data_IF_067216052407
#
_entry.id   IF_067216052407
#
_cell.length_a   1.000
_cell.length_b   1.000
_cell.length_c   1.000
_cell.angle_alpha   90.00
_cell.angle_beta   90.00
_cell.angle_gamma   90.00
#
_symmetry.space_group_name_H-M   'P 1'
#
loop_
_entity.id
_entity.type
_entity.pdbx_description
1 polymer ?
#
# COMPACT_ATOMS: atom_id res chain seq x y z
N UNK A 1 -25.54 -1.39 47.52
CA UNK A 1 -24.48 -0.67 46.81
C UNK A 1 -23.75 -1.11 45.63
N UNK A 2 -24.42 -1.16 44.34
CA UNK A 2 -24.11 -1.05 43.26
C UNK A 2 -23.05 -0.14 42.53
N UNK A 3 -22.23 -0.75 42.22
CA UNK A 3 -21.13 -0.29 41.35
C UNK A 3 -21.31 0.01 39.98
N UNK A 4 -21.04 1.15 39.42
CA UNK A 4 -21.51 1.33 38.50
C UNK A 4 -20.43 0.77 37.55
N UNK A 5 -20.83 0.29 35.86
CA UNK A 5 -20.24 -0.24 34.79
C UNK A 5 -19.11 0.93 34.28
N UNK A 6 -17.80 0.54 34.59
CA UNK A 6 -16.23 0.92 33.84
C UNK A 6 -16.76 0.94 32.02
N UNK A 7 -16.96 2.39 31.81
CA UNK A 7 -16.99 2.91 30.93
C UNK A 7 -15.58 3.12 30.30
N UNK A 8 -14.64 2.98 30.24
CA UNK A 8 -13.65 2.99 29.36
C UNK A 8 -13.41 1.45 28.63
N UNK A 9 -14.27 1.80 27.20
CA UNK A 9 -14.02 0.91 26.22
C UNK A 9 -13.11 1.78 25.41
N UNK A 10 -12.09 1.24 25.01
CA UNK A 10 -10.83 1.15 24.10
C UNK A 10 -11.34 1.61 23.07
N UNK A 11 -11.10 2.77 22.70
CA UNK A 11 -11.42 3.75 21.64
C UNK A 11 -10.96 3.46 20.12
N UNK A 12 -10.59 2.01 19.99
CA UNK A 12 -10.10 1.76 19.18
C UNK A 12 -11.23 0.81 18.22
N UNK A 13 -12.14 0.69 18.70
CA UNK A 13 -13.27 -0.21 17.95
C UNK A 13 -14.38 0.24 16.88
N UNK A 14 -14.36 2.11 16.82
CA UNK A 14 -15.17 2.54 15.69
C UNK A 14 -14.41 2.75 14.40
N UNK A 15 -13.26 2.63 14.53
CA UNK A 15 -13.37 2.86 13.08
C UNK A 15 -13.31 1.22 11.96
N UNK A 16 -13.57 -0.18 12.88
CA UNK A 16 -14.26 -0.91 12.17
C UNK A 16 -15.75 -1.19 11.40
N UNK A 17 -16.66 -0.64 12.72
CA UNK A 17 -18.32 -0.66 12.57
C UNK A 17 -18.34 -0.12 11.72
N UNK A 18 -18.20 1.61 11.73
CA UNK A 18 -18.98 2.26 10.44
C UNK A 18 -18.41 3.02 9.85
N UNK A 19 -16.86 2.31 8.79
CA UNK A 19 -16.66 1.96 7.89
C UNK A 19 -17.87 1.73 6.45
N UNK A 20 -18.40 0.98 7.36
CA UNK A 20 -19.78 0.10 6.22
C UNK A 20 -20.97 1.14 5.76
N UNK A 21 -20.69 2.34 6.50
CA UNK A 21 -21.79 3.02 5.78
C UNK A 21 -21.09 4.19 4.93
N UNK A 22 -19.69 4.58 4.81
CA UNK A 22 -18.72 4.71 3.59
C UNK A 22 -18.47 4.03 2.15
N UNK A 23 -19.12 3.05 2.28
CA UNK A 23 -19.19 2.13 1.11
C UNK A 23 -19.49 2.74 -0.47
N UNK A 24 -19.85 3.67 -0.18
CA UNK A 24 -20.19 4.53 -1.37
C UNK A 24 -19.53 5.23 -1.80
N UNK A 25 -18.66 6.13 -1.27
CA UNK A 25 -17.44 7.06 -1.41
C UNK A 25 -16.19 6.58 -1.66
N UNK A 26 -15.56 7.69 -2.61
CA UNK A 26 -14.17 7.10 -2.64
C UNK A 26 -13.35 7.07 -1.61
N UNK A 27 -12.65 6.44 -0.97
CA UNK A 27 -11.39 6.25 0.16
C UNK A 27 -10.11 6.44 -0.21
N UNK A 28 -9.56 7.67 0.38
CA UNK A 28 -8.27 8.25 -0.12
C UNK A 28 -7.84 8.06 1.59
N UNK A 29 -6.47 7.13 0.94
CA UNK A 29 -5.54 6.39 2.26
C UNK A 29 -4.18 7.39 2.18
N UNK A 30 -4.07 8.33 3.36
CA UNK A 30 -3.02 9.45 3.63
C UNK A 30 -2.38 8.85 5.07
N UNK A 31 -1.32 8.39 4.77
CA UNK A 31 -0.47 7.84 6.29
C UNK A 31 1.17 8.26 6.18
N UNK A 32 1.22 9.23 7.09
CA UNK A 32 2.61 9.32 7.39
C UNK A 32 3.22 8.70 8.23
N UNK A 33 4.38 8.71 8.52
CA UNK A 33 4.93 7.97 9.68
C UNK A 33 5.03 8.18 11.01
N UNK A 34 3.93 9.22 11.62
CA UNK A 34 4.00 9.10 12.65
C UNK A 34 2.51 8.69 13.39
N UNK A 35 1.83 8.01 12.65
CA UNK A 35 0.03 8.02 13.07
C UNK A 35 0.48 6.34 13.67
N UNK A 36 -0.66 5.81 13.90
CA UNK A 36 -1.10 4.44 14.39
C UNK A 36 -1.45 3.22 13.64
N UNK A 37 -1.04 2.64 13.23
CA UNK A 37 -0.40 1.62 12.46
C UNK A 37 -1.37 0.86 12.18
N UNK A 38 -2.29 0.54 13.65
CA UNK A 38 -3.55 -0.55 13.57
C UNK A 38 -4.43 0.36 12.27
N UNK A 39 -4.31 1.44 12.42
CA UNK A 39 -5.43 2.24 11.12
C UNK A 39 -5.22 2.24 10.20
N UNK A 40 -4.06 1.74 9.39
CA UNK A 40 -3.70 1.61 7.92
C UNK A 40 -3.99 0.34 7.40
N UNK A 41 -3.67 -0.46 9.06
CA UNK A 41 -4.21 -2.23 8.46
C UNK A 41 -5.81 -2.04 8.16
N UNK A 42 -6.23 -0.86 9.03
CA UNK A 42 -7.72 -1.34 8.87
C UNK A 42 -8.00 -0.96 7.65
N UNK A 43 -7.78 0.47 7.43
CA UNK A 43 -8.03 1.01 5.82
C UNK A 43 -7.90 0.41 4.93
N UNK A 44 -6.82 -0.50 4.50
CA UNK A 44 -6.04 -1.35 3.53
C UNK A 44 -7.11 -2.50 3.41
N UNK A 45 -7.92 -2.78 4.48
CA UNK A 45 -8.42 -4.42 4.81
C UNK A 45 -10.11 -3.80 4.46
N UNK A 46 -10.01 -2.83 3.35
CA UNK A 46 -11.69 -2.44 2.40
C UNK A 46 -11.04 -2.30 0.79
N UNK A 47 -10.06 -3.04 0.17
CA UNK A 47 -9.81 -2.84 -1.09
C UNK A 47 -10.64 -2.37 -2.64
N UNK A 48 -12.10 -2.43 -2.05
CA UNK A 48 -13.40 -2.19 -2.96
C UNK A 48 -13.65 -0.76 -2.94
N UNK A 49 -13.04 -0.31 -1.79
CA UNK A 49 -13.50 1.37 -1.61
C UNK A 49 -12.31 2.17 -2.11
N UNK A 50 -11.10 1.67 -1.93
CA UNK A 50 -10.13 2.82 -2.00
C UNK A 50 -9.59 3.10 -3.16
N UNK A 51 -9.49 4.12 -3.48
CA UNK A 51 -9.40 4.95 -4.94
C UNK A 51 -7.87 5.62 -4.88
N UNK A 52 -7.54 5.95 -4.03
CA UNK A 52 -5.74 6.80 -3.90
C UNK A 52 -5.38 5.97 -2.51
N UNK A 53 -4.68 6.10 -2.59
CA UNK A 53 -3.09 5.46 -1.53
C UNK A 53 -1.75 5.96 -1.68
N UNK A 54 -1.39 6.65 -0.25
CA UNK A 54 -0.04 7.39 -0.17
C UNK A 54 0.05 7.19 1.14
N UNK A 55 1.42 6.73 0.92
CA UNK A 55 2.20 6.41 2.51
C UNK A 55 3.70 6.54 2.01
N UNK A 56 3.80 7.34 2.97
CA UNK A 56 5.03 7.86 3.41
C UNK A 56 5.76 7.09 5.23
N UNK A 57 6.25 5.30 4.98
CA UNK A 57 6.05 4.99 5.63
C UNK A 57 7.68 3.96 5.87
N UNK A 58 7.92 3.76 7.03
CA UNK A 58 9.65 2.99 7.57
C UNK A 58 9.57 1.50 6.61
N UNK A 59 10.69 1.37 6.16
CA UNK A 59 10.75 0.42 5.06
C UNK A 59 10.09 -1.09 6.34
N UNK A 60 10.18 -1.22 7.54
CA UNK A 60 9.60 -2.08 8.04
C UNK A 60 8.27 -2.43 8.14
N UNK A 61 7.88 -0.96 7.90
CA UNK A 61 6.10 -1.09 7.82
C UNK A 61 5.69 -1.62 6.34
N UNK A 62 6.50 -1.02 5.46
CA UNK A 62 5.71 -1.23 4.02
C UNK A 62 5.68 -2.61 3.53
N UNK A 63 6.61 -3.79 4.44
CA UNK A 63 6.08 -4.98 4.32
C UNK A 63 4.98 -5.12 4.46
N UNK A 64 3.82 -4.89 5.75
CA UNK A 64 3.11 -5.04 6.15
C UNK A 64 1.68 -4.41 5.43
N UNK A 65 1.84 -3.28 5.01
CA UNK A 65 0.99 -2.60 4.20
C UNK A 65 0.99 -3.63 2.77
N UNK A 66 1.71 -3.77 2.09
CA UNK A 66 2.54 -4.76 1.04
C UNK A 66 1.46 -5.89 0.97
N UNK A 67 1.83 -6.98 2.03
CA UNK A 67 1.29 -8.02 2.51
C UNK A 67 -0.59 -7.76 2.51
N UNK A 68 -1.16 -6.43 2.86
CA UNK A 68 -2.59 -6.26 2.55
C UNK A 68 -2.74 -5.92 1.58
N UNK A 69 -2.07 -4.89 0.35
CA UNK A 69 -2.20 -5.33 -0.95
C UNK A 69 -1.91 -5.96 -1.38
N UNK A 70 -1.57 -7.42 -1.52
CA UNK A 70 -1.44 -8.47 -2.31
C UNK A 70 -3.03 -8.70 -2.85
N UNK A 71 -4.03 -8.28 -2.12
CA UNK A 71 -5.47 -8.57 -2.48
C UNK A 71 -5.80 -7.43 -3.89
N UNK A 72 -6.59 -7.31 -4.76
CA UNK A 72 -6.80 -6.78 -6.30
C UNK A 72 -7.42 -5.16 -5.42
N UNK A 73 -7.07 -3.99 -5.87
CA UNK A 73 -7.75 -3.14 -5.76
C UNK A 73 -7.80 -2.59 -6.69
N UNK A 74 -9.63 -2.97 -7.12
CA UNK A 74 -9.76 -2.52 -8.57
C UNK A 74 -10.37 -1.16 -8.56
N UNK A 75 -10.45 -0.39 -7.58
CA UNK A 75 -10.57 1.00 -7.95
C UNK A 75 -9.69 1.86 -7.53
N UNK A 76 -8.43 1.49 -7.65
CA UNK A 76 -7.02 2.21 -6.95
C UNK A 76 -6.85 2.91 -8.53
N UNK A 77 -6.74 4.46 -8.53
CA UNK A 77 -6.67 5.26 -9.27
C UNK A 77 -4.98 6.20 -9.37
N UNK A 78 -4.79 6.09 -7.89
CA UNK A 78 -3.62 6.63 -7.39
C UNK A 78 -2.39 6.07 -5.88
N UNK A 79 -1.77 6.10 -6.51
CA UNK A 79 -0.72 4.97 -5.94
C UNK A 79 0.58 5.75 -5.43
N UNK A 80 0.79 5.86 -4.44
CA UNK A 80 2.35 6.71 -3.98
C UNK A 80 2.84 6.11 -2.40
N UNK A 81 3.75 5.30 -3.09
CA UNK A 81 4.95 4.71 -1.80
C UNK A 81 6.28 5.66 -1.86
N UNK A 82 6.52 5.90 -0.77
CA UNK A 82 7.60 6.61 -0.39
C UNK A 82 8.12 5.70 1.06
N UNK A 83 9.64 5.49 0.48
CA UNK A 83 10.16 4.49 1.78
C UNK A 83 11.18 5.32 2.10
N UNK A 84 11.00 5.67 3.94
CA UNK A 84 12.18 6.53 4.10
C UNK A 84 13.20 4.91 4.68
N UNK A 85 14.00 5.64 4.25
CA UNK A 85 15.81 4.89 4.68
C UNK A 85 15.93 4.88 6.12
N UNK A 86 15.59 3.88 6.79
CA UNK A 86 16.22 3.83 7.87
C UNK A 86 17.29 3.80 7.91
N UNK A 87 18.08 3.86 8.83
CA UNK A 87 19.79 4.80 8.36
C UNK A 87 20.56 3.29 8.30
N UNK A 88 19.97 1.82 7.92
CA UNK A 88 20.45 0.89 7.95
C UNK A 88 20.29 0.40 5.85
N UNK A 89 20.89 0.94 4.97
CA UNK A 89 21.13 0.29 3.88
C UNK A 89 20.49 -0.73 3.82
N UNK A 90 20.42 -1.77 3.98
CA UNK A 90 20.78 -3.16 3.89
C UNK A 90 19.29 -3.77 3.71
N UNK A 91 18.01 -3.54 3.99
CA UNK A 91 17.20 -4.10 4.30
C UNK A 91 16.43 -2.79 3.31
N UNK A 92 16.41 -3.09 2.27
CA UNK A 92 15.43 -2.49 1.40
C UNK A 92 14.46 -3.31 1.06
N UNK A 93 12.89 -2.66 0.59
CA UNK A 93 12.17 -3.15 0.46
C UNK A 93 12.41 -3.95 -0.97
N UNK A 94 11.49 -5.04 -1.13
CA UNK A 94 11.05 -5.75 -2.38
C UNK A 94 9.69 -5.89 -2.46
N UNK A 95 9.11 -5.21 -3.18
CA UNK A 95 7.72 -5.52 -3.34
C UNK A 95 7.40 -7.14 -4.36
N UNK A 96 6.50 -7.54 -3.77
CA UNK A 96 6.17 -9.26 -4.18
C UNK A 96 5.95 -8.94 -5.85
N UNK A 97 5.94 -10.10 -6.95
CA UNK A 97 4.49 -10.52 -7.78
C UNK A 97 3.49 -10.05 -7.60
N UNK A 98 3.17 -10.41 -6.36
CA UNK A 98 1.91 -10.37 -5.68
C UNK A 98 0.95 -9.03 -5.27
N UNK A 99 2.07 -7.91 -5.36
CA UNK A 99 1.78 -6.63 -4.93
C UNK A 99 0.39 -6.21 -5.62
N UNK A 100 -1.03 -6.05 -5.49
CA UNK A 100 -1.93 -5.20 -6.03
C UNK A 100 -2.65 -6.56 -7.29
N UNK A 101 -1.84 -8.39 -6.58
CA UNK A 101 -2.34 -9.13 -7.17
C UNK A 101 -1.89 -8.83 -8.16
N UNK A 102 -0.83 -8.23 -9.08
CA UNK A 102 -0.77 -8.36 -10.13
C UNK A 102 -1.31 -7.26 -11.22
N UNK A 103 -2.66 -6.56 -10.98
CA UNK A 103 -3.64 -6.07 -11.32
C UNK A 103 -3.63 -4.71 -11.25
N UNK A 104 -3.62 -3.66 -12.17
CA UNK A 104 -4.43 -1.89 -11.75
C UNK A 104 -4.50 -1.29 -12.71
N UNK A 105 -5.76 -2.00 -13.08
CA UNK A 105 -6.36 -1.44 -14.43
C UNK A 105 -6.60 -0.46 -14.74
N UNK A 106 -7.06 0.16 -13.24
CA UNK A 106 -7.57 1.50 -13.31
C UNK A 106 -6.45 2.44 -12.95
N UNK A 107 -5.47 2.16 -12.35
CA UNK A 107 -4.83 2.69 -12.06
C UNK A 107 -3.58 3.80 -13.18
N UNK A 108 -4.01 5.42 -12.83
CA UNK A 108 -3.69 6.24 -13.77
C UNK A 108 -2.48 7.05 -13.19
N UNK A 109 -1.83 7.00 -11.87
CA UNK A 109 -0.97 7.87 -10.88
C UNK A 109 -0.35 6.83 -10.16
N UNK A 110 1.33 6.86 -10.69
CA UNK A 110 2.19 5.54 -9.88
C UNK A 110 4.01 6.86 -9.38
N UNK A 111 3.62 6.58 -8.21
CA UNK A 111 4.34 7.28 -7.84
C UNK A 111 5.31 6.49 -6.79
N UNK A 112 7.15 6.26 -6.97
CA UNK A 112 7.90 5.06 -6.18
C UNK A 112 9.03 5.64 -6.17
N UNK A 113 9.15 5.93 -4.56
CA UNK A 113 10.14 6.57 -4.41
C UNK A 113 10.99 5.64 -3.59
N UNK A 114 12.24 5.64 -3.64
CA UNK A 114 12.89 5.00 -2.47
C UNK A 114 13.20 3.62 -2.24
N UNK A 115 12.30 2.62 -3.27
CA UNK A 115 11.69 1.50 -2.84
C UNK A 115 12.47 0.29 -3.88
N UNK A 116 12.35 -0.92 -3.56
CA UNK A 116 12.88 -1.81 -4.75
C UNK A 116 11.65 -2.76 -4.90
N UNK A 117 11.66 -2.97 -6.54
CA UNK A 117 10.45 -3.93 -6.60
C UNK A 117 11.33 -5.20 -7.77
N UNK A 118 10.80 -5.94 -7.73
CA UNK A 118 10.94 -6.93 -8.02
C UNK A 118 10.05 -7.12 -9.63
N UNK A 119 8.98 -6.98 -9.56
CA UNK A 119 7.94 -6.90 -10.97
C UNK A 119 7.45 -5.93 -11.30
N UNK A 120 8.13 -4.58 -11.51
CA UNK A 120 7.77 -3.41 -11.59
C UNK A 120 7.17 -3.76 -13.02
N UNK A 121 7.71 -4.07 -13.79
CA UNK A 121 7.59 -4.70 -15.61
C UNK A 121 5.72 -5.21 -15.64
N UNK A 122 5.62 -6.03 -14.78
CA UNK A 122 4.17 -6.75 -14.72
C UNK A 122 3.24 -6.01 -14.34
N UNK A 123 3.40 -4.89 -13.28
CA UNK A 123 2.79 -4.15 -12.90
C UNK A 123 2.24 -2.85 -13.91
N UNK A 124 3.11 -2.44 -14.13
CA UNK A 124 3.58 -1.37 -15.64
C UNK A 124 2.31 -1.93 -16.51
N UNK A 125 2.52 -3.03 -17.05
CA UNK A 125 1.98 -4.07 -18.33
C UNK A 125 0.70 -3.82 -17.83
N UNK A 126 -0.40 -4.34 -16.36
CA UNK A 126 -0.93 -3.89 -16.29
C UNK A 126 -2.13 -3.21 -15.91
N UNK A 127 -1.57 -2.20 -16.22
CA UNK A 127 -1.73 -0.31 -15.63
C UNK A 127 -2.08 0.28 -17.09
N UNK A 128 -3.21 0.08 -17.61
CA UNK A 128 -3.87 0.53 -19.23
C UNK A 128 -4.17 1.35 -19.07
N UNK A 129 -4.39 2.64 -18.04
CA UNK A 129 -4.86 3.82 -17.84
C UNK A 129 -4.15 4.42 -17.15
N UNK A 130 -2.18 4.19 -17.10
CA UNK A 130 -1.44 4.92 -16.82
C UNK A 130 -1.28 6.35 -17.09
N UNK A 131 -1.26 7.54 -16.50
CA UNK A 131 -1.20 8.89 -17.24
C UNK A 131 0.30 9.62 -16.39
N UNK A 132 0.64 9.45 -15.13
CA UNK A 132 1.73 9.18 -14.41
C UNK A 132 2.17 8.55 -14.00
N UNK A 133 3.86 8.52 -13.96
CA UNK A 133 4.85 7.33 -13.19
C UNK A 133 5.78 8.50 -13.00
N UNK A 134 6.16 8.36 -12.13
CA UNK A 134 7.30 8.60 -11.29
C UNK A 134 7.90 7.24 -10.35
N UNK A 135 9.52 7.22 -10.34
CA UNK A 135 10.16 6.20 -10.36
C UNK A 135 11.56 6.98 -10.10
N UNK A 136 11.64 6.69 -8.35
CA UNK A 136 12.64 7.79 -7.53
C UNK A 136 13.56 6.64 -6.84
N UNK A 137 15.25 7.00 -7.23
CA UNK A 137 15.69 5.33 -6.15
C UNK A 137 15.60 4.60 -6.09
N UNK A 138 15.04 4.17 -7.19
CA UNK A 138 14.58 2.71 -7.36
C UNK A 138 15.94 1.61 -7.37
N UNK A 139 15.88 0.76 -6.48
CA UNK A 139 16.64 -0.46 -6.51
C UNK A 139 16.06 -1.95 -7.09
N UNK A 140 16.74 -2.08 -8.53
CA UNK A 140 16.54 -3.08 -9.08
C UNK A 140 17.43 -4.36 -8.39
N UNK A 141 17.12 -5.67 -7.67
CA UNK A 141 18.05 -6.67 -6.87
C UNK A 141 18.81 -6.92 -7.70
N UNK A 142 20.01 -7.55 -7.58
CA UNK A 142 21.15 -7.86 -8.75
C UNK A 142 20.75 -9.32 -9.23
N UNK A 143 19.62 -10.27 -8.64
CA UNK A 143 19.04 -11.20 -9.14
C UNK A 143 18.32 -10.92 -10.19
N UNK A 144 17.61 -9.46 -10.32
CA UNK A 144 16.68 -9.48 -11.51
C UNK A 144 17.23 -9.14 -12.64
N UNK A 145 18.00 -9.39 -13.63
CA UNK A 145 18.95 -9.24 -14.16
C UNK A 145 18.12 -10.44 -14.65
N UNK A 146 18.18 -11.58 -14.19
CA UNK A 146 17.91 -12.72 -14.99
C UNK A 146 16.63 -13.35 -15.19
N UNK A 147 15.58 -12.59 -14.89
CA UNK A 147 14.42 -12.84 -15.33
C UNK A 147 13.41 -11.86 -16.52
N UNK A 148 14.46 -10.77 -16.96
CA UNK A 148 14.03 -9.88 -18.33
C UNK A 148 13.88 -10.61 -19.49
N UNK A 149 14.90 -11.94 -19.80
CA UNK A 149 15.06 -12.58 -20.72
C UNK A 149 13.61 -13.62 -20.88
N UNK A 150 12.59 -13.90 -20.29
CA UNK A 150 11.20 -14.86 -20.13
C UNK A 150 10.07 -13.82 -20.15
N UNK A 151 10.22 -12.34 -20.84
CA UNK A 151 8.89 -12.16 -21.25
C UNK A 151 8.77 -11.75 -22.79
N UNK A 152 10.08 -11.93 -23.69
CA UNK A 152 9.86 -12.13 -24.78
C UNK A 152 8.82 -13.01 -25.43
#
# INVERSE_FOLDING_TARGET
MSTPPDACGNGKDWCRKDLGLWLGFPLIIQYYIQEDKDDLIAALGHPDCVHRIELDIANSEVVKAVTVMEVPFLLLTHLELAGYKDRQLKDMLYLSNRFLSGFASCLQHLSLVDVGLLDLPKLLLSACDLIYLQLKNIQVPPWGHILLEEIL
#
